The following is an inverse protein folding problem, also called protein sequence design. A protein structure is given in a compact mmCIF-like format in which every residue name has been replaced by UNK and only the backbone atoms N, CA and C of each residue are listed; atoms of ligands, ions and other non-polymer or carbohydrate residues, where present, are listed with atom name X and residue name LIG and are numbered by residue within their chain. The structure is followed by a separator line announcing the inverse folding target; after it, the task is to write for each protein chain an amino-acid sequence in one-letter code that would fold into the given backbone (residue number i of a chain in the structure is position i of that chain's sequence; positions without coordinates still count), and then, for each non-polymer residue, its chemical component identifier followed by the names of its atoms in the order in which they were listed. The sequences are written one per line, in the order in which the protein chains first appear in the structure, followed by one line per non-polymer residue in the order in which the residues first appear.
data_IF_353017837139
#
_entry.id   IF_353017837139
#
_cell.length_a   1.000
_cell.length_b   1.000
_cell.length_c   1.000
_cell.angle_alpha   90.00
_cell.angle_beta   90.00
_cell.angle_gamma   90.00
#
_symmetry.space_group_name_H-M   'P 1'
#
loop_
_entity.id
_entity.type
_entity.pdbx_description
1 polymer ?
#
# COMPACT_ATOMS: atom_id res chain seq x y z
N UNK A 1 26.28 8.52 4.34
CA UNK A 1 26.56 7.88 3.07
C UNK A 1 25.79 6.20 3.60
N UNK A 2 25.37 6.04 2.74
CA UNK A 2 24.60 5.18 2.55
C UNK A 2 25.02 4.11 1.57
N UNK A 3 26.17 3.75 1.22
CA UNK A 3 26.41 2.67 0.33
C UNK A 3 26.41 1.44 0.65
N UNK A 4 25.96 0.50 0.51
CA UNK A 4 26.32 -1.07 -0.34
C UNK A 4 25.20 -1.72 0.49
N UNK A 5 24.69 -2.97 -0.66
CA UNK A 5 23.26 -3.62 -0.36
C UNK A 5 22.14 -3.34 -1.25
N UNK A 6 22.74 -2.98 -2.54
CA UNK A 6 21.24 -3.00 -3.31
C UNK A 6 21.06 -4.54 -3.61
N UNK A 7 22.13 -5.70 -3.93
CA UNK A 7 21.71 -6.66 -4.05
C UNK A 7 21.29 -7.53 -2.75
N UNK A 8 20.94 -7.30 -1.75
CA UNK A 8 20.39 -7.97 -0.85
C UNK A 8 19.17 -7.39 -0.34
N UNK A 9 18.58 -6.40 -0.70
CA UNK A 9 16.87 -5.63 -0.36
C UNK A 9 16.01 -6.41 -1.34
N UNK A 10 16.56 -6.99 -2.28
CA UNK A 10 15.17 -7.41 -3.19
C UNK A 10 14.86 -8.76 -2.64
N UNK A 11 16.15 -9.37 -2.27
CA UNK A 11 16.14 -11.14 -1.91
C UNK A 11 15.53 -10.81 -0.35
N UNK A 12 15.43 -9.67 0.37
CA UNK A 12 14.43 -9.43 1.28
C UNK A 12 13.75 -9.44 1.19
N UNK A 13 12.76 -8.11 0.31
CA UNK A 13 11.98 -8.24 -0.42
C UNK A 13 10.95 -9.33 -0.56
N UNK A 14 11.52 -10.29 -0.92
CA UNK A 14 11.21 -11.56 -1.73
C UNK A 14 10.70 -12.67 -1.10
N UNK A 15 11.50 -12.78 0.50
CA UNK A 15 11.47 -13.69 1.52
C UNK A 15 10.21 -12.98 2.04
N UNK A 16 10.04 -11.73 2.66
CA UNK A 16 9.39 -10.73 3.16
C UNK A 16 7.78 -11.09 2.25
N UNK A 17 7.55 -11.09 1.11
CA UNK A 17 6.71 -11.37 0.46
C UNK A 17 6.11 -12.54 -0.03
N UNK A 18 6.89 -13.36 0.26
CA UNK A 18 6.85 -14.97 -0.56
C UNK A 18 7.07 -15.24 -1.62
N UNK A 19 7.34 -14.29 -2.51
CA UNK A 19 7.21 -14.17 -3.62
C UNK A 19 8.48 -13.08 -4.75
N UNK A 20 8.65 -13.15 -5.54
CA UNK A 20 9.38 -11.75 -6.52
C UNK A 20 8.62 -10.69 -6.51
N UNK A 21 8.55 -10.03 -6.45
CA UNK A 21 7.72 -8.21 -6.29
C UNK A 21 7.66 -7.74 -7.61
N UNK A 22 6.44 -8.13 -8.14
CA UNK A 22 5.75 -7.54 -9.66
C UNK A 22 6.02 -6.10 -9.61
N UNK A 23 6.57 -5.76 -10.76
CA UNK A 23 6.48 -4.48 -11.39
C UNK A 23 6.99 -3.26 -10.15
N UNK A 24 8.07 -3.76 -9.02
CA UNK A 24 8.42 -3.01 -8.54
C UNK A 24 8.97 -1.76 -8.59
N UNK A 25 9.41 -1.11 -8.03
CA UNK A 25 9.51 1.08 -8.61
C UNK A 25 10.31 1.45 -6.82
N UNK A 26 10.76 0.71 -5.98
CA UNK A 26 11.91 0.92 -4.74
C UNK A 26 10.95 0.51 -3.58
N UNK A 27 11.49 1.16 -2.31
CA UNK A 27 10.90 0.99 -1.29
C UNK A 27 10.55 2.44 -0.92
N UNK A 28 9.44 2.37 -0.25
CA UNK A 28 9.26 3.75 0.58
C UNK A 28 8.83 3.80 1.98
N UNK A 29 8.77 2.61 2.59
CA UNK A 29 9.38 2.88 4.01
C UNK A 29 9.99 1.66 5.01
N UNK A 30 10.96 2.15 5.82
CA UNK A 30 11.21 0.86 6.11
C UNK A 30 10.98 0.58 7.97
N UNK A 31 11.29 -0.38 8.72
CA UNK A 31 10.77 -0.38 9.77
C UNK A 31 12.34 0.10 10.87
N UNK A 32 11.89 0.51 12.08
CA UNK A 32 13.04 0.70 13.18
C UNK A 32 14.56 -0.47 13.08
N UNK A 33 14.24 -1.45 12.24
CA UNK A 33 15.25 -2.47 12.26
C UNK A 33 15.92 -2.53 10.91
N UNK A 34 15.49 -1.50 10.31
CA UNK A 34 16.00 -1.61 8.98
C UNK A 34 15.77 -2.25 7.93
N UNK A 35 14.56 -3.26 7.74
CA UNK A 35 14.24 -3.82 6.75
C UNK A 35 12.99 -3.05 6.09
N UNK A 36 12.89 -3.44 4.78
CA UNK A 36 11.72 -2.77 4.19
C UNK A 36 10.33 -2.98 4.85
N UNK A 37 9.71 -2.11 5.18
CA UNK A 37 8.11 -2.18 5.25
C UNK A 37 7.15 -2.28 4.40
N UNK A 38 7.15 -0.62 3.96
CA UNK A 38 6.44 -0.95 2.47
C UNK A 38 7.21 -0.74 1.43
N UNK A 39 6.95 -1.23 -0.40
CA UNK A 39 7.37 -1.19 -1.09
C UNK A 39 6.46 -0.43 -2.38
N UNK A 40 6.60 0.00 -3.23
CA UNK A 40 6.02 1.45 -3.89
C UNK A 40 5.77 -0.43 -5.33
N UNK A 41 5.07 -0.22 -5.71
CA UNK A 41 4.76 -0.83 -7.13
C UNK A 41 4.18 0.06 -8.15
N UNK A 42 4.55 -0.03 -9.38
CA UNK A 42 4.20 0.88 -10.66
C UNK A 42 2.53 0.56 -10.95
N UNK A 43 1.93 1.29 -11.07
CA UNK A 43 0.59 1.32 -11.31
C UNK A 43 0.01 0.14 -12.50
N UNK A 44 0.86 0.54 -13.26
CA UNK A 44 0.57 -0.32 -14.58
C UNK A 44 1.31 -0.88 -15.18
N UNK A 45 1.23 -2.38 -15.97
CA UNK A 45 2.18 -2.93 -17.08
C UNK A 45 1.60 -3.24 -18.08
N UNK A 46 2.39 -3.16 -19.22
CA UNK A 46 1.69 -4.07 -20.54
C UNK A 46 1.10 -5.28 -20.44
N UNK A 47 2.22 -6.14 -19.78
CA UNK A 47 2.23 -7.29 -19.46
C UNK A 47 1.24 -8.00 -18.63
N UNK A 48 0.54 -7.07 -17.24
CA UNK A 48 -0.36 -7.20 -16.38
C UNK A 48 -1.55 -6.31 -15.88
N UNK A 49 -1.28 -5.65 -16.85
CA UNK A 49 -1.90 -4.23 -16.78
C UNK A 49 -1.73 -3.55 -15.17
N UNK A 50 -3.72 -3.39 -14.61
CA UNK A 50 -3.48 -2.64 -13.99
C UNK A 50 -2.88 -2.97 -12.53
N UNK A 51 -2.62 -2.68 -11.27
CA UNK A 51 -2.35 -2.87 -10.11
C UNK A 51 -2.94 -2.16 -9.12
N UNK A 52 -3.44 -3.22 -8.02
CA UNK A 52 -4.36 -2.35 -7.18
C UNK A 52 -3.81 -1.51 -6.51
N UNK A 53 -2.07 -1.49 -6.07
CA UNK A 53 -2.29 -0.81 -5.03
C UNK A 53 -0.74 -0.18 -5.34
N UNK A 54 -0.17 0.56 -5.50
CA UNK A 54 1.02 1.81 -5.58
C UNK A 54 1.57 0.98 -3.96
N UNK A 55 1.43 1.31 -2.76
CA UNK A 55 2.12 0.50 -1.69
C UNK A 55 1.44 -0.62 -1.22
N UNK A 56 2.32 -1.73 -1.15
CA UNK A 56 2.97 -3.23 -0.72
C UNK A 56 2.97 -2.93 0.85
N UNK A 57 2.37 -3.22 1.56
CA UNK A 57 3.25 -3.59 3.15
C UNK A 57 3.64 -5.19 2.76
N UNK A 58 5.33 -4.46 3.29
CA UNK A 58 5.99 -5.55 3.27
C UNK A 58 6.60 -6.40 4.62
N UNK A 59 6.88 -5.50 5.40
CA UNK A 59 6.95 -6.23 6.91
C UNK A 59 5.92 -7.42 7.37
N UNK A 60 6.56 -8.65 7.65
CA UNK A 60 6.11 -9.60 7.73
C UNK A 60 5.09 -9.75 9.13
N UNK A 61 5.90 -8.94 10.38
CA UNK A 61 4.94 -8.66 11.53
C UNK A 61 3.87 -7.54 11.16
N UNK A 62 3.68 -6.41 10.18
CA UNK A 62 2.59 -5.91 10.35
C UNK A 62 1.51 -6.31 9.68
N UNK A 63 2.07 -7.71 8.59
CA UNK A 63 1.28 -8.19 7.58
C UNK A 63 0.33 -8.83 8.45
N UNK A 64 1.34 -9.43 9.43
CA UNK A 64 0.11 -10.61 10.42
C UNK A 64 -0.51 -9.87 11.14
N UNK A 65 -0.27 -8.77 12.05
CA UNK A 65 -0.87 -8.25 12.98
C UNK A 65 -2.13 -7.31 12.18
N UNK A 66 -1.78 -6.86 11.15
CA UNK A 66 -3.05 -6.19 10.41
C UNK A 66 -4.06 -7.34 9.69
N UNK A 67 -3.63 -8.63 9.73
CA UNK A 67 -4.53 -9.55 9.69
C UNK A 67 -5.08 -10.42 10.26
N UNK A 68 -4.41 -10.38 11.77
CA UNK A 68 -5.53 -10.28 12.98
C UNK A 68 -6.39 -9.31 13.36
N UNK A 69 -6.16 -8.52 12.81
CA UNK A 69 -7.13 -7.41 12.90
C UNK A 69 -8.07 -7.18 11.96
N UNK A 70 -8.31 -7.47 10.70
CA UNK A 70 -9.15 -7.91 9.73
C UNK A 70 -10.03 -9.17 9.87
N UNK A 71 -9.66 -10.13 10.85
CA UNK A 71 -10.14 -11.32 11.18
C UNK A 71 -11.07 -11.23 12.52
N UNK A 72 -10.29 -10.23 13.23
CA UNK A 72 -11.27 -9.96 14.27
C UNK A 72 -12.53 -8.52 13.76
N UNK A 73 -12.74 -8.55 12.70
CA UNK A 73 -13.92 -7.86 12.22
C UNK A 73 -13.09 -6.13 12.07
N UNK A 74 -12.28 -5.63 12.32
CA UNK A 74 -12.15 -4.45 12.19
C UNK A 74 -12.57 -3.26 11.06
N UNK A 75 -12.70 -3.83 10.19
CA UNK A 75 -13.29 -3.49 8.91
C UNK A 75 -14.47 -3.29 9.13
N UNK A 76 -15.71 -4.40 9.39
CA UNK A 76 -16.67 -4.12 9.78
C UNK A 76 -17.05 -2.84 10.88
N UNK A 77 -15.93 -2.40 11.73
CA UNK A 77 -16.07 -1.68 12.79
C UNK A 77 -15.73 -0.08 12.28
N UNK A 78 -14.60 -0.42 11.25
CA UNK A 78 -14.15 1.10 10.33
C UNK A 78 -15.41 1.62 9.78
N UNK A 79 -15.92 0.36 9.10
CA UNK A 79 -17.15 0.96 8.15
C UNK A 79 -18.33 1.60 9.03
N UNK A 80 -18.37 0.79 10.03
CA UNK A 80 -19.93 1.26 10.57
C UNK A 80 -19.62 2.68 11.12
N UNK A 81 -18.53 3.01 12.18
CA UNK A 81 -17.86 4.04 11.94
C UNK A 81 -17.87 5.42 10.92
N UNK A 82 -17.37 4.78 9.65
CA UNK A 82 -17.26 6.08 8.69
C UNK A 82 -18.75 6.01 8.66
N UNK A 83 -19.81 5.73 8.50
CA UNK A 83 -21.55 5.97 8.62
C UNK A 83 -21.76 6.86 9.35
N UNK A 84 -21.27 6.82 10.48
CA UNK A 84 -21.53 8.23 11.59
C UNK A 84 -20.62 9.62 12.01
N UNK A 85 -19.37 9.41 11.10
CA UNK A 85 -18.50 10.15 11.67
C UNK A 85 -18.18 10.87 10.07
N UNK A 86 -19.06 12.07 9.72
CA UNK A 86 -18.65 12.44 8.48
C UNK A 86 -17.43 13.23 8.49
N UNK A 87 -17.02 13.83 9.53
CA UNK A 87 -15.14 14.23 9.51
C UNK A 87 -14.63 13.08 9.02
N UNK A 88 -14.28 11.97 9.46
CA UNK A 88 -13.71 10.63 9.15
C UNK A 88 -13.93 10.60 7.72
N UNK A 89 -15.23 10.59 7.42
CA UNK A 89 -15.14 10.09 6.20
C UNK A 89 -15.13 10.93 4.80
N UNK A 90 -15.34 12.51 5.16
CA UNK A 90 -14.54 13.26 4.09
C UNK A 90 -13.10 13.27 4.27
N UNK A 91 -12.31 12.98 5.09
CA UNK A 91 -10.91 13.25 5.56
C UNK A 91 -10.58 11.13 4.41
N UNK A 92 -11.32 10.39 4.88
CA UNK A 92 -11.21 9.24 3.94
C UNK A 92 -11.33 9.54 2.45
N UNK A 93 -12.07 10.08 2.33
CA UNK A 93 -12.36 10.54 0.66
C UNK A 93 -11.07 11.56 0.15
N UNK A 94 -10.96 12.30 0.80
CA UNK A 94 -9.55 13.19 0.64
C UNK A 94 -8.43 12.19 0.39
N UNK A 95 -7.88 10.64 1.49
CA UNK A 95 -6.47 9.82 1.31
C UNK A 95 -6.99 9.31 0.15
N UNK A 96 -7.99 9.03 -0.49
CA UNK A 96 -8.68 7.99 -1.94
C UNK A 96 -8.27 8.75 -2.66
N UNK A 97 -8.38 10.33 -3.02
CA UNK A 97 -8.24 10.92 -4.12
C UNK A 97 -7.03 11.36 -4.24
N UNK A 98 -6.08 11.92 -3.19
CA UNK A 98 -4.54 11.97 -3.04
C UNK A 98 -4.10 11.28 -3.84
N UNK A 99 -4.40 9.71 -2.99
CA UNK A 99 -3.74 8.57 -3.47
C UNK A 99 -3.86 7.78 -5.39
N UNK A 100 -5.19 8.56 -6.11
CA UNK A 100 -5.56 8.25 -7.00
C UNK A 100 -4.86 9.15 -8.19
N UNK A 101 -4.42 10.50 -7.41
CA UNK A 101 -3.69 11.33 -8.14
C UNK A 101 -1.79 10.98 -8.06
N UNK A 102 -1.96 10.62 -7.02
CA UNK A 102 -0.39 10.13 -6.84
C UNK A 102 -0.07 8.63 -8.00
N UNK A 103 -1.28 7.80 -7.82
CA UNK A 103 -1.35 7.13 -9.07
C UNK A 103 -1.08 7.23 -10.20
N UNK A 104 -1.86 8.27 -10.49
CA UNK A 104 -2.21 9.15 -12.04
C UNK A 104 -0.28 9.34 -12.39
N UNK A 105 0.14 10.33 -11.49
CA UNK A 105 1.52 10.49 -11.67
C UNK A 105 2.57 9.84 -12.03
N UNK A 106 2.48 8.24 -11.53
CA UNK A 106 3.45 7.66 -11.90
C UNK A 106 3.35 7.27 -13.55
N UNK A 107 2.16 7.45 -13.60
CA UNK A 107 2.24 6.92 -15.40
C UNK A 107 3.06 8.10 -16.42
N UNK A 108 4.09 7.61 -17.09
CA UNK A 108 4.40 8.31 -18.04
C UNK A 108 3.61 9.14 -19.36
N UNK A 109 3.34 10.31 -19.68
CA UNK A 109 2.91 10.74 -20.88
C UNK A 109 2.44 10.11 -22.03
N UNK A 110 3.41 8.78 -22.19
CA UNK A 110 3.30 7.92 -23.66
C UNK A 110 1.86 6.98 -23.23
N UNK A 111 2.46 6.74 -22.05
CA UNK A 111 0.96 5.45 -21.26
C UNK A 111 0.03 6.24 -20.89
N UNK A 112 -0.17 7.16 -20.78
CA UNK A 112 -1.14 8.40 -20.86
C UNK A 112 -1.57 8.19 -22.25
N UNK A 113 -1.14 8.58 -23.12
CA UNK A 113 -1.66 8.57 -24.67
C UNK A 113 -2.19 7.27 -25.17
N UNK A 114 -1.58 6.65 -25.10
CA UNK A 114 -1.59 4.95 -25.32
C UNK A 114 -2.67 4.25 -24.73
N UNK A 115 -2.77 5.13 -23.13
CA UNK A 115 -3.73 3.81 -22.94
C UNK A 115 -5.31 4.48 -23.10
N UNK A 116 -5.29 6.17 -23.05
CA UNK A 116 -6.03 7.08 -23.86
C UNK A 116 -6.88 6.87 -25.10
N UNK A 117 -6.11 6.44 -25.89
CA UNK A 117 -6.44 5.34 -27.48
C UNK A 117 -7.07 4.05 -27.39
N UNK A 118 -6.25 2.97 -26.95
CA UNK A 118 -6.16 1.60 -26.74
C UNK A 118 -7.23 1.12 -25.42
N UNK A 119 -6.91 1.79 -24.46
CA UNK A 119 -7.99 1.28 -23.21
C UNK A 119 -8.48 2.36 -22.55
N UNK A 120 -9.23 3.10 -22.59
CA UNK A 120 -9.89 4.38 -21.57
C UNK A 120 -10.58 4.17 -20.48
N UNK A 121 -10.58 2.53 -20.60
CA UNK A 121 -11.59 2.15 -19.12
C UNK A 121 -10.39 2.00 -17.93
N UNK A 122 -8.77 1.50 -18.62
CA UNK A 122 -7.66 0.94 -17.85
C UNK A 122 -7.16 2.35 -17.16
N UNK A 123 -7.53 3.43 -17.94
CA UNK A 123 -6.60 4.85 -18.16
C UNK A 123 -8.13 5.46 -16.59
N UNK A 124 -9.35 5.30 -16.38
CA UNK A 124 -9.88 5.72 -15.74
C UNK A 124 -9.55 5.37 -14.66
N UNK A 125 -9.51 3.90 -14.64
CA UNK A 125 -8.99 2.90 -13.19
C UNK A 125 -7.78 3.55 -12.93
N UNK A 126 -6.76 3.96 -13.51
CA UNK A 126 -5.71 4.24 -12.95
C UNK A 126 -6.06 5.66 -12.44
N UNK A 127 -6.82 6.48 -13.43
CA UNK A 127 -6.94 7.43 -12.61
C UNK A 127 -7.72 8.13 -11.33
N UNK A 128 -8.32 7.23 -11.65
CA UNK A 128 -9.79 7.47 -10.57
C UNK A 128 -9.90 6.47 -9.24
N UNK A 129 -8.84 5.21 -9.37
CA UNK A 129 -9.37 4.49 -7.98
C UNK A 129 -8.71 4.85 -6.94
N UNK A 130 -8.77 4.45 -5.62
CA UNK A 130 -8.27 4.76 -4.49
C UNK A 130 -7.00 3.56 -4.16
N UNK A 131 -6.71 4.28 -2.69
CA UNK A 131 -6.21 2.85 -1.81
C UNK A 131 -6.63 1.81 -1.99
N UNK A 132 -5.90 0.73 -2.48
CA UNK A 132 -6.52 -0.57 -2.51
C UNK A 132 -7.19 -1.17 -3.86
N UNK A 133 -7.69 0.11 -5.03
CA UNK A 133 -8.10 0.11 -5.89
C UNK A 133 -9.29 0.22 -6.10
N UNK A 134 -10.36 0.77 -4.94
CA UNK A 134 -11.49 0.91 -4.91
C UNK A 134 -11.83 1.82 -5.84
N UNK A 135 -13.14 1.85 -6.61
CA UNK A 135 -13.76 3.05 -7.50
C UNK A 135 -14.54 3.83 -6.05
N UNK A 136 -15.17 2.94 -5.50
CA UNK A 136 -16.28 4.20 -4.33
C UNK A 136 -15.18 4.37 -3.55
N UNK A 137 -15.41 5.99 -3.29
CA UNK A 137 -14.04 6.49 -1.92
C UNK A 137 -14.80 6.27 -0.85
N UNK A 138 -15.74 5.62 -0.47
CA UNK A 138 -16.34 5.40 1.14
C UNK A 138 -15.56 4.44 1.62
N UNK A 139 -15.47 2.97 0.70
CA UNK A 139 -14.80 1.92 1.52
C UNK A 139 -13.45 1.61 1.98
N UNK A 140 -13.63 0.96 2.63
CA UNK A 140 -12.31 -0.02 2.65
C UNK A 140 -12.06 -1.37 2.88
N UNK A 141 -11.31 -1.37 1.29
CA UNK A 141 -10.76 -2.83 0.64
C UNK A 141 -10.34 -3.92 1.49
N UNK A 142 -9.85 -3.52 2.28
CA UNK A 142 -8.51 -3.95 3.41
C UNK A 142 -7.54 -3.31 4.15
N UNK A 143 -6.80 -3.50 5.31
CA UNK A 143 -6.37 -2.47 5.97
C UNK A 143 -5.07 -2.67 6.26
N UNK A 144 -4.37 -3.60 5.21
CA UNK A 144 -3.25 -3.66 4.51
C UNK A 144 -2.72 -2.56 4.12
N UNK A 145 -3.75 -1.90 2.82
CA UNK A 145 -3.35 -0.96 1.76
C UNK A 145 -3.21 0.36 2.53
N UNK A 146 -4.30 0.53 3.68
CA UNK A 146 -4.30 1.67 3.95
C UNK A 146 -3.11 1.52 5.07
N UNK A 147 -2.69 1.26 5.81
CA UNK A 147 -1.92 1.14 6.55
C UNK A 147 -0.29 1.40 5.81
N UNK A 148 -0.17 0.81 5.08
CA UNK A 148 1.05 1.25 3.98
C UNK A 148 1.20 2.43 3.18
N UNK A 149 -0.12 3.38 2.98
CA UNK A 149 -0.19 4.62 2.99
C UNK A 149 0.05 5.66 4.05
N UNK A 150 -1.01 5.18 4.80
CA UNK A 150 -0.42 5.78 6.32
C UNK A 150 1.36 5.95 6.65
N UNK A 151 1.83 4.68 7.12
CA UNK A 151 3.24 4.63 7.08
C UNK A 151 4.05 5.28 5.91
N UNK A 152 3.72 5.84 4.55
CA UNK A 152 4.38 6.69 3.80
C UNK A 152 4.14 8.08 3.81
N UNK A 153 2.60 8.44 3.57
CA UNK A 153 1.96 9.55 3.67
C UNK A 153 1.88 10.27 5.02
N UNK A 154 1.33 9.64 5.48
CA UNK A 154 1.48 10.36 6.65
C UNK A 154 -0.44 10.56 7.27
N UNK A 155 -0.96 10.64 6.06
CA UNK A 155 -2.72 11.53 6.10
C UNK A 155 -3.80 10.30 5.86
N UNK A 156 -3.68 9.12 5.61
CA UNK A 156 -4.94 8.09 6.13
C UNK A 156 -5.47 7.95 7.48
N UNK A 157 -6.36 8.35 7.30
CA UNK A 157 -6.88 7.82 8.84
C UNK A 157 -7.58 6.84 9.31
N UNK A 158 -7.51 5.77 8.66
CA UNK A 158 -7.83 4.17 8.46
C UNK A 158 -7.16 3.79 8.71
N UNK A 159 -5.61 3.75 7.85
CA UNK A 159 -4.26 3.58 8.27
C UNK A 159 -3.74 4.43 9.87
N UNK A 160 -4.11 5.43 9.97
CA UNK A 160 -3.55 6.12 11.37
C UNK A 160 -4.89 4.85 12.46
N UNK A 161 -5.59 4.89 12.22
CA UNK A 161 -6.36 3.89 13.13
C UNK A 161 -5.94 2.67 13.11
N UNK A 162 -5.68 1.91 12.32
CA UNK A 162 -4.99 0.65 12.05
C UNK A 162 -3.99 0.71 13.26
N UNK A 163 -2.89 1.97 12.70
CA UNK A 163 -1.77 2.09 13.78
C UNK A 163 -1.77 1.81 14.97
N UNK A 164 -3.14 2.50 15.63
CA UNK A 164 -2.64 2.75 16.87
C UNK A 164 -3.37 1.19 17.51
N UNK A 165 -3.77 0.38 16.85
CA UNK A 165 -4.04 -0.77 17.00
C UNK A 165 -3.18 -2.27 17.03
N UNK A 166 -2.13 -1.55 15.97
CA UNK A 166 -0.74 -2.40 16.01
C UNK A 166 0.58 -1.64 16.53
N UNK A 167 1.58 -1.70 15.76
CA UNK A 167 2.73 -1.06 16.09
C UNK A 167 4.07 -2.09 16.08
N UNK A 168 5.54 -1.32 15.50
CA UNK A 168 6.41 -2.61 15.52
C UNK A 168 6.71 -2.72 16.80
N UNK A 169 6.92 -4.44 17.03
CA UNK A 169 7.31 -4.01 18.22
C UNK A 169 9.01 -3.71 18.76
N UNK A 170 9.22 -3.36 20.36
CA UNK A 170 10.30 -2.95 20.88
C UNK A 170 11.56 -4.04 19.82
N UNK A 171 11.36 -5.05 19.72
CA UNK A 171 12.47 -6.26 19.50
C UNK A 171 11.82 -7.07 18.66
N UNK A 172 12.73 -7.18 17.29
CA UNK A 172 11.85 -8.13 16.22
C UNK A 172 12.69 -8.96 15.50
N UNK A 173 12.84 -10.21 14.99
CA UNK A 173 13.72 -11.08 14.89
C UNK A 173 13.16 -11.95 13.25
N UNK A 174 12.04 -11.48 12.57
CA UNK A 174 11.52 -12.03 11.95
C UNK A 174 12.21 -12.29 10.52
N UNK A 175 12.94 -11.19 9.84
CA UNK A 175 13.54 -10.56 9.04
C UNK A 175 15.00 -10.97 9.25
N UNK A 176 15.28 -11.54 10.27
CA UNK A 176 17.17 -11.85 10.44
C UNK A 176 17.20 -13.40 10.47
N UNK A 177 16.12 -14.39 10.22
CA UNK A 177 16.50 -15.69 9.97
C UNK A 177 16.10 -15.58 8.85
N UNK A 178 17.42 -15.87 8.49
CA UNK A 178 17.49 -16.18 6.57
C UNK A 178 19.17 -16.10 5.85
N UNK A 179 19.67 -17.17 6.89
CA UNK A 179 20.59 -18.29 6.43
C UNK A 179 20.37 -19.74 7.05
N UNK A 180 20.01 -20.48 6.36
CA UNK A 180 19.73 -21.68 6.12
C UNK A 180 19.49 -22.20 4.55
#
# INVERSE_FOLDING_TARGET
MRCMYMEDELAVITKQLGREPENFAGVRAYCPFDYPAVVLTAPYSKENGVFPTLYWLSCPYLVKSVARLEDEGLIRELTELLKRDTNLQKELMKAHQKYALLRFSYLDESEKELLSDKSPAILRVLREAGVGGIMDKQGIKCLHTHLADYLVNKQNPIGSLVWQKTAWPSECSICMTGSD
#
